data_IF_298578866100
#
_entry.id   IF_298578866100
#
_cell.length_a   1.000
_cell.length_b   1.000
_cell.length_c   1.000
_cell.angle_alpha   90.00
_cell.angle_beta   90.00
_cell.angle_gamma   90.00
#
_symmetry.space_group_name_H-M   'P 1'
#
loop_
_entity.id
_entity.type
_entity.pdbx_description
1 polymer ?
#
# COMPACT_ATOMS: atom_id res chain seq x y z
N UNK A 1 -44.71 -20.61 -2.52
CA UNK A 1 -43.56 -19.29 -2.24
C UNK A 1 -42.07 -19.87 -1.93
N UNK A 2 -41.37 -20.22 -3.10
CA UNK A 2 -39.68 -20.57 -2.62
C UNK A 2 -38.94 -20.32 -3.67
N UNK A 3 -38.36 -19.03 -3.53
CA UNK A 3 -37.76 -18.84 -4.23
C UNK A 3 -37.40 -16.65 -4.04
N UNK A 4 -36.67 -16.79 -2.85
CA UNK A 4 -35.89 -15.99 -2.28
C UNK A 4 -35.02 -16.24 -1.37
N UNK A 5 -33.73 -16.91 -1.42
CA UNK A 5 -32.62 -16.86 -0.54
C UNK A 5 -31.24 -17.26 -1.82
N UNK A 6 -30.85 -16.81 -2.93
CA UNK A 6 -29.93 -17.29 -3.40
C UNK A 6 -29.35 -16.09 -3.72
N UNK A 7 -30.16 -14.27 -3.02
CA UNK A 7 -29.08 -13.74 -3.57
C UNK A 7 -28.52 -12.88 -2.80
N UNK A 8 -28.01 -13.08 -1.73
CA UNK A 8 -27.40 -12.62 -0.39
C UNK A 8 -25.81 -13.07 -0.71
N UNK A 9 -25.77 -13.88 -0.87
CA UNK A 9 -24.47 -14.48 -1.29
C UNK A 9 -22.98 -13.83 -1.98
N UNK A 10 -23.69 -13.49 -3.33
CA UNK A 10 -22.99 -12.98 -4.47
C UNK A 10 -22.51 -11.39 -4.16
N UNK A 11 -22.95 -11.06 -2.92
CA UNK A 11 -22.78 -8.76 -2.87
C UNK A 11 -21.14 -9.00 -1.93
N UNK A 12 -20.16 -10.44 -1.32
CA UNK A 12 -19.66 -10.59 -0.48
C UNK A 12 -18.51 -10.86 -1.14
N UNK A 13 -18.06 -10.75 -2.41
CA UNK A 13 -17.13 -10.96 -3.24
C UNK A 13 -16.93 -9.79 -3.89
N UNK A 14 -17.82 -8.49 -3.88
CA UNK A 14 -17.61 -7.52 -4.99
C UNK A 14 -16.84 -6.57 -4.57
N UNK A 15 -16.03 -6.94 -3.57
CA UNK A 15 -14.71 -6.04 -2.96
C UNK A 15 -13.50 -6.39 -4.48
N UNK A 16 -13.85 -6.41 -5.54
CA UNK A 16 -12.86 -6.25 -6.29
C UNK A 16 -12.50 -5.21 -7.85
N UNK A 17 -12.55 -4.19 -6.36
CA UNK A 17 -11.46 -3.16 -6.98
C UNK A 17 -10.18 -3.83 -7.73
N UNK A 18 -9.77 -4.13 -8.96
CA UNK A 18 -8.56 -5.03 -9.22
C UNK A 18 -7.88 -4.11 -9.17
N UNK A 19 -6.56 -4.56 -7.60
CA UNK A 19 -5.67 -3.71 -7.18
C UNK A 19 -4.89 -3.57 -8.12
N UNK A 20 -4.29 -2.31 -8.44
CA UNK A 20 -3.57 -1.78 -9.26
C UNK A 20 -2.68 -2.58 -9.61
N UNK A 21 -1.95 -3.07 -10.58
CA UNK A 21 -0.77 -3.27 -10.84
C UNK A 21 0.27 -2.53 -11.42
N UNK A 22 1.78 -3.12 -10.92
CA UNK A 22 2.65 -2.40 -11.30
C UNK A 22 2.89 -2.06 -12.52
N UNK A 23 2.65 -3.00 -13.91
CA UNK A 23 2.99 -2.33 -14.77
C UNK A 23 1.93 -1.35 -15.39
N UNK A 24 0.61 -1.21 -14.72
CA UNK A 24 -0.25 0.46 -14.97
C UNK A 24 0.26 1.18 -14.23
N UNK A 25 0.52 0.69 -12.83
CA UNK A 25 1.43 2.24 -12.55
C UNK A 25 2.32 2.65 -13.20
N UNK A 26 3.13 2.46 -13.97
CA UNK A 26 4.48 2.35 -14.59
C UNK A 26 3.83 2.83 -15.64
N UNK A 27 2.80 2.53 -16.73
CA UNK A 27 2.29 3.40 -17.80
C UNK A 27 1.96 4.74 -17.21
N UNK A 28 1.13 4.81 -16.35
CA UNK A 28 0.73 5.81 -15.54
C UNK A 28 1.35 6.83 -15.30
N UNK A 29 2.80 6.67 -14.55
CA UNK A 29 3.99 7.57 -14.67
C UNK A 29 4.59 7.52 -15.54
N UNK A 30 4.30 7.32 -17.01
CA UNK A 30 5.22 7.72 -18.03
C UNK A 30 3.81 8.49 -18.79
N UNK A 31 2.63 8.29 -19.04
CA UNK A 31 1.28 8.65 -19.64
C UNK A 31 0.87 9.96 -18.70
N UNK A 32 1.31 10.02 -17.87
CA UNK A 32 -0.07 10.41 -16.77
C UNK A 32 0.34 11.38 -15.29
N UNK A 33 1.62 11.95 -14.88
CA UNK A 33 2.15 11.89 -13.83
C UNK A 33 0.98 11.96 -12.61
N UNK A 34 -0.17 13.08 -13.31
CA UNK A 34 -0.91 13.58 -11.95
C UNK A 34 -1.93 11.68 -11.55
N UNK A 35 -2.10 11.07 -13.07
CA UNK A 35 -2.62 9.50 -12.38
C UNK A 35 -1.80 9.08 -11.51
N UNK A 36 -0.21 8.78 -11.66
CA UNK A 36 0.58 8.40 -10.85
C UNK A 36 0.36 8.74 -9.54
N UNK A 37 0.39 10.22 -9.73
CA UNK A 37 0.50 10.75 -8.29
C UNK A 37 -0.65 10.43 -7.72
N UNK A 38 -2.05 10.20 -7.40
CA UNK A 38 -2.79 10.04 -7.02
C UNK A 38 -2.94 8.93 -6.85
N UNK A 39 -2.51 7.64 -7.23
CA UNK A 39 -2.10 6.53 -6.54
C UNK A 39 -1.58 6.60 -5.61
N UNK A 40 0.18 7.55 -5.93
CA UNK A 40 1.14 7.07 -4.71
C UNK A 40 0.75 7.86 -3.34
N UNK A 41 -0.01 8.83 -3.60
CA UNK A 41 -1.05 10.19 -2.27
C UNK A 41 -1.57 9.27 -1.89
N UNK A 42 -2.73 8.21 -2.34
CA UNK A 42 -3.82 7.53 -1.89
C UNK A 42 -3.11 6.32 -0.76
N UNK A 43 -1.63 5.61 -1.63
CA UNK A 43 -0.93 4.81 -1.00
C UNK A 43 -0.31 5.32 0.61
N UNK A 44 -0.15 6.79 0.57
CA UNK A 44 0.92 7.28 1.44
C UNK A 44 -0.19 7.42 2.33
N UNK A 45 -1.36 8.23 2.10
CA UNK A 45 -2.75 8.67 3.07
C UNK A 45 -3.29 7.03 3.85
N UNK A 46 -3.09 6.18 2.99
CA UNK A 46 -3.45 4.89 3.49
C UNK A 46 -2.38 4.22 4.48
N UNK A 47 -1.23 4.46 4.29
CA UNK A 47 -0.05 4.28 5.06
C UNK A 47 -0.23 4.91 6.48
N UNK A 48 -0.43 5.98 6.54
CA UNK A 48 -0.43 6.87 7.86
C UNK A 48 -1.64 6.54 8.09
N UNK A 49 -3.30 6.15 7.80
CA UNK A 49 -4.02 5.90 8.39
C UNK A 49 -4.02 3.98 9.22
N UNK A 50 -3.23 3.14 8.53
CA UNK A 50 -2.36 2.02 9.13
C UNK A 50 -1.60 2.48 10.35
N UNK A 51 -0.26 3.49 10.08
CA UNK A 51 0.21 3.74 11.06
C UNK A 51 -0.66 4.02 12.44
N UNK A 52 -1.67 4.81 12.37
CA UNK A 52 -2.57 4.94 13.64
C UNK A 52 -3.20 4.21 14.01
N UNK A 53 -3.70 3.28 13.02
CA UNK A 53 -4.33 1.91 13.49
C UNK A 53 -3.55 1.16 14.56
N UNK A 54 -2.17 0.92 13.65
CA UNK A 54 -1.40 0.19 15.00
C UNK A 54 -1.08 0.54 15.75
N UNK A 55 -0.58 2.20 15.83
CA UNK A 55 -0.45 2.83 17.22
C UNK A 55 -1.47 2.81 18.49
N UNK A 56 -2.66 2.92 17.72
CA UNK A 56 -3.97 3.09 19.07
C UNK A 56 -4.63 1.73 18.82
N UNK A 57 -4.61 0.83 17.87
CA UNK A 57 -4.84 -0.56 18.27
C UNK A 57 -3.96 -1.86 18.93
N UNK A 58 -3.12 -1.82 17.91
CA UNK A 58 -2.37 -2.81 17.59
C UNK A 58 -1.59 -2.95 19.00
N UNK A 59 -0.86 -1.95 19.46
CA UNK A 59 0.28 -1.55 19.86
C UNK A 59 -0.59 -1.69 21.58
N UNK A 60 -1.87 -1.03 21.67
CA UNK A 60 -2.14 -1.15 23.25
C UNK A 60 -2.67 -2.51 23.49
N UNK A 61 -3.06 -3.22 22.74
CA UNK A 61 -3.92 -4.83 22.71
C UNK A 61 -2.23 -5.37 22.33
N UNK A 62 -1.51 -5.44 22.20
CA UNK A 62 -0.26 -6.52 22.34
C UNK A 62 0.67 -6.45 22.62
N UNK A 63 0.96 -7.31 23.69
CA UNK A 63 2.03 -7.26 24.99
C UNK A 63 3.30 -7.97 24.46
N UNK A 64 3.30 -8.77 23.39
CA UNK A 64 4.62 -9.58 23.25
C UNK A 64 4.94 -8.55 22.27
N UNK A 65 6.39 -8.29 22.52
CA UNK A 65 7.40 -7.41 21.28
C UNK A 65 7.50 -8.06 20.22
N UNK A 66 7.61 -9.41 20.09
CA UNK A 66 8.18 -10.04 18.62
C UNK A 66 6.89 -10.32 17.75
N UNK A 67 5.86 -10.08 18.50
CA UNK A 67 4.35 -10.43 17.73
C UNK A 67 4.01 -8.86 17.22
N UNK A 68 4.75 -7.99 18.25
CA UNK A 68 4.21 -6.60 17.78
C UNK A 68 4.74 -6.27 16.41
N UNK A 69 6.65 -6.34 16.51
CA UNK A 69 6.91 -6.33 15.49
C UNK A 69 6.87 -7.13 14.08
N UNK A 70 6.05 -8.54 14.38
CA UNK A 70 5.60 -8.71 12.93
C UNK A 70 4.64 -8.32 12.43
N UNK A 71 3.24 -7.54 13.29
CA UNK A 71 2.09 -7.26 13.39
C UNK A 71 2.68 -5.67 12.38
N UNK A 72 3.56 -4.95 13.04
CA UNK A 72 3.71 -3.53 12.55
C UNK A 72 5.14 -4.00 11.14
N UNK A 73 5.58 -4.92 10.74
CA UNK A 73 6.02 -5.44 9.31
C UNK A 73 4.56 -5.79 8.27
N UNK A 74 3.60 -6.60 9.24
CA UNK A 74 2.91 -7.16 8.12
C UNK A 74 1.53 -5.80 8.13
N UNK A 75 1.38 -4.92 8.92
CA UNK A 75 0.61 -3.53 8.10
C UNK A 75 1.28 -2.29 7.59
N UNK A 76 2.37 -2.04 8.26
CA UNK A 76 3.43 -1.01 7.69
C UNK A 76 4.15 -1.21 6.87
N UNK A 77 5.09 -2.28 7.15
CA UNK A 77 5.57 -2.37 5.91
C UNK A 77 7.34 -2.74 6.74
N UNK A 78 8.42 -2.76 6.51
CA UNK A 78 9.37 -2.57 6.55
C UNK A 78 9.94 -0.87 6.99
N UNK A 79 9.19 0.14 6.68
CA UNK A 79 9.71 1.35 6.25
C UNK A 79 9.03 2.46 6.96
N UNK A 80 9.78 3.87 6.94
CA UNK A 80 9.24 4.73 8.07
C UNK A 80 8.87 5.87 7.16
N UNK A 81 7.41 5.97 6.62
CA UNK A 81 7.43 7.89 6.27
C UNK A 81 7.60 8.82 7.39
N UNK A 82 8.56 9.72 6.64
CA UNK A 82 8.91 10.80 7.84
C UNK A 82 7.27 11.70 7.87
N UNK A 83 7.13 12.36 9.12
CA UNK A 83 5.89 13.36 9.38
C UNK A 83 5.67 14.40 7.79
N UNK A 84 7.43 15.07 7.71
CA UNK A 84 7.49 15.44 6.37
C UNK A 84 7.97 15.23 5.29
N UNK A 85 7.50 14.11 5.01
CA UNK A 85 7.87 13.41 3.70
C UNK A 85 7.34 14.24 2.39
N UNK A 86 8.19 14.53 1.57
CA UNK A 86 7.91 15.36 0.68
C UNK A 86 6.88 14.29 -0.71
N UNK A 87 5.42 14.70 -1.00
CA UNK A 87 4.67 13.56 -2.07
C UNK A 87 5.15 13.58 -3.38
N UNK A 88 5.87 14.85 -3.62
CA UNK A 88 6.74 14.60 -4.89
C UNK A 88 7.73 13.50 -4.74
N UNK A 89 8.14 13.32 -3.86
CA UNK A 89 9.42 12.61 -3.72
C UNK A 89 9.11 11.20 -3.96
N UNK A 90 7.86 11.00 -2.84
CA UNK A 90 7.34 9.62 -2.89
C UNK A 90 7.32 9.24 -4.28
N UNK A 91 6.66 10.09 -5.49
CA UNK A 91 5.60 9.77 -6.55
C UNK A 91 7.27 9.69 -6.93
N UNK A 92 8.26 10.16 -7.37
CA UNK A 92 9.22 9.72 -8.10
C UNK A 92 10.35 8.31 -7.52
N UNK A 93 10.22 8.50 -6.30
CA UNK A 93 10.80 7.18 -5.73
C UNK A 93 9.80 5.71 -6.42
N UNK A 94 8.29 5.99 -6.25
CA UNK A 94 7.73 5.03 -6.78
C UNK A 94 7.69 4.91 -8.47
N UNK A 95 7.59 5.87 -8.96
CA UNK A 95 7.75 5.85 -10.47
C UNK A 95 8.90 5.52 -10.75
N UNK A 96 10.17 5.67 -10.63
CA UNK A 96 11.54 5.65 -10.92
C UNK A 96 11.72 3.18 -10.75
N UNK A 97 11.27 3.27 -9.34
CA UNK A 97 11.23 2.07 -9.28
C UNK A 97 10.07 1.03 -10.11
N UNK A 98 8.96 1.30 -10.79
CA UNK A 98 8.29 0.45 -11.37
C UNK A 98 8.34 0.33 -12.99
N UNK A 99 9.42 1.34 -13.55
CA UNK A 99 9.26 1.70 -14.16
C UNK A 99 10.69 1.15 -14.62
N UNK A 100 11.66 1.00 -14.03
CA UNK A 100 12.57 0.18 -14.15
C UNK A 100 12.96 -1.16 -13.49
N UNK A 101 12.06 -1.96 -12.99
CA UNK A 101 11.57 -2.67 -12.64
C UNK A 101 10.64 -3.55 -13.44
N UNK A 102 10.47 -3.98 -15.27
CA UNK A 102 9.03 -3.97 -15.66
C UNK A 102 8.61 -5.84 -15.30
N UNK A 103 10.09 -6.89 -15.00
CA UNK A 103 9.68 -7.96 -14.58
C UNK A 103 8.97 -8.02 -13.44
N UNK A 104 8.71 -7.23 -12.63
CA UNK A 104 7.93 -6.84 -11.67
C UNK A 104 6.34 -6.30 -12.16
N UNK A 105 5.87 -6.45 -13.28
CA UNK A 105 4.63 -5.69 -13.54
C UNK A 105 3.79 -6.60 -12.98
N UNK A 106 3.48 -7.64 -12.61
CA UNK A 106 2.23 -8.49 -12.87
C UNK A 106 1.93 -8.63 -11.09
N UNK A 107 3.00 -7.78 -10.20
CA UNK A 107 3.20 -7.53 -8.87
C UNK A 107 1.93 -6.58 -8.33
N UNK A 108 1.56 -6.23 -7.22
CA UNK A 108 0.55 -5.30 -6.91
C UNK A 108 1.27 -4.04 -6.95
N UNK A 109 1.10 -3.07 -7.21
CA UNK A 109 1.59 -1.26 -7.45
C UNK A 109 1.97 -1.20 -6.06
N UNK A 110 0.86 -1.21 -5.03
CA UNK A 110 0.90 -1.54 -3.28
C UNK A 110 2.54 -1.50 -3.22
N UNK A 111 2.28 -3.20 -3.15
CA UNK A 111 3.91 -3.96 -3.20
C UNK A 111 4.99 -3.45 -3.85
N UNK A 112 4.75 -3.10 -4.43
CA UNK A 112 5.79 -1.94 -5.63
C UNK A 112 6.29 -0.91 -4.66
N UNK A 113 5.65 -0.48 -4.45
CA UNK A 113 5.82 1.23 -3.52
C UNK A 113 6.67 0.92 -2.13
N UNK A 114 6.17 -0.40 -1.36
CA UNK A 114 7.20 -0.68 -0.39
C UNK A 114 8.64 -0.91 -0.22
N UNK A 115 8.90 -1.70 -1.68
CA UNK A 115 10.53 -2.16 -1.86
C UNK A 115 10.83 -1.06 -1.98
N UNK A 116 10.83 0.17 -2.89
CA UNK A 116 11.68 1.42 -2.50
C UNK A 116 11.41 2.45 -2.09
N UNK A 117 9.95 2.46 -0.79
CA UNK A 117 10.47 3.05 0.60
C UNK A 117 10.87 2.57 1.27
N UNK A 118 11.40 0.95 0.95
CA UNK A 118 12.09 0.56 2.25
C UNK A 118 13.36 1.31 2.39
N UNK A 119 14.31 1.14 0.84
CA UNK A 119 15.11 1.86 0.66
C UNK A 119 15.31 3.31 1.54
N UNK A 120 14.44 3.84 0.55
CA UNK A 120 14.42 5.58 0.62
C UNK A 120 14.25 5.65 2.31
N UNK A 121 13.23 5.04 2.99
CA UNK A 121 12.81 5.32 4.55
C UNK A 121 13.07 4.55 5.65
N UNK A 122 14.05 3.88 5.94
CA UNK A 122 14.77 2.87 6.53
C UNK A 122 14.08 3.12 7.91
N UNK A 123 13.38 2.20 8.82
CA UNK A 123 12.98 2.69 10.14
C UNK A 123 14.17 2.21 10.92
N UNK A 124 14.47 3.91 11.29
CA UNK A 124 15.72 3.81 13.01
C UNK A 124 15.26 3.12 13.48
N UNK A 125 16.02 2.01 14.29
CA UNK A 125 15.50 1.17 15.25
C UNK A 125 15.08 1.95 16.48
#
# INVERSE_FOLDING_TARGET
MKRMILAAAAALFATGANAMMAQDLARDCKSSITLAGNYVMGFMEKWREDEIVFDSVVKMGMKDEQMLGIARESILGKFCIPKGANVARAIVIGCDWVTTHPEKGTWPAERSLMAPYKAAWPCDQ
#
